data_IF_847255720218
#
_entry.id   IF_847255720218
#
_cell.length_a   1.000
_cell.length_b   1.000
_cell.length_c   1.000
_cell.angle_alpha   90.00
_cell.angle_beta   90.00
_cell.angle_gamma   90.00
#
_symmetry.space_group_name_H-M   'P 1'
#
loop_
_entity.id
_entity.type
_entity.pdbx_description
1 polymer ?
#
# COMPACT_ATOMS: atom_id res chain seq x y z
N UNK A 1 16.72 -28.91 -7.42
CA UNK A 1 16.38 -27.07 -7.36
C UNK A 1 16.73 -26.52 -6.93
N UNK A 2 16.73 -25.96 -5.80
CA UNK A 2 17.27 -25.21 -5.05
C UNK A 2 18.87 -24.33 -5.65
N UNK A 3 20.00 -24.99 -5.86
CA UNK A 3 21.18 -24.20 -6.75
C UNK A 3 20.58 -23.44 -7.83
N UNK A 4 19.80 -24.40 -9.24
CA UNK A 4 19.34 -23.54 -9.98
C UNK A 4 18.66 -22.77 -10.06
N UNK A 5 17.36 -22.11 -9.37
CA UNK A 5 17.17 -21.19 -8.99
C UNK A 5 17.46 -20.43 -7.93
N UNK A 6 19.06 -20.53 -7.57
CA UNK A 6 20.02 -19.28 -7.33
C UNK A 6 20.83 -18.89 -8.47
N UNK A 7 21.01 -19.75 -9.19
CA UNK A 7 21.92 -19.20 -10.42
C UNK A 7 21.35 -18.34 -11.06
N UNK A 8 19.66 -18.55 -11.36
CA UNK A 8 18.56 -17.89 -12.65
C UNK A 8 18.13 -16.61 -11.45
N UNK A 9 18.37 -16.30 -10.39
CA UNK A 9 18.06 -15.29 -9.43
C UNK A 9 18.92 -14.36 -9.63
N UNK A 10 20.94 -15.01 -9.82
CA UNK A 10 21.89 -13.92 -9.45
C UNK A 10 21.99 -13.25 -11.52
N UNK A 11 21.79 -14.34 -11.89
CA UNK A 11 21.52 -13.75 -13.88
C UNK A 11 20.82 -12.76 -13.96
N UNK A 12 19.69 -13.14 -13.36
CA UNK A 12 18.55 -12.06 -13.47
C UNK A 12 19.22 -10.73 -12.81
N UNK A 13 19.41 -10.51 -11.75
CA UNK A 13 20.42 -9.24 -10.97
C UNK A 13 21.37 -8.94 -11.27
N UNK A 14 21.95 -9.67 -12.27
CA UNK A 14 22.96 -9.44 -12.64
C UNK A 14 22.79 -8.23 -14.00
N UNK A 15 21.50 -8.92 -14.94
CA UNK A 15 21.19 -8.04 -16.32
C UNK A 15 20.62 -7.49 -15.58
N UNK A 16 20.15 -7.28 -14.35
CA UNK A 16 19.25 -6.02 -13.66
C UNK A 16 19.73 -5.10 -13.46
N UNK A 17 20.90 -5.13 -13.31
CA UNK A 17 22.47 -4.58 -12.78
C UNK A 17 23.47 -3.31 -13.66
N UNK A 18 23.02 -4.03 -14.89
CA UNK A 18 24.21 -3.69 -15.68
C UNK A 18 23.63 -2.44 -17.15
N UNK A 19 22.13 -1.63 -16.52
CA UNK A 19 22.28 -0.56 -16.82
C UNK A 19 23.05 0.73 -15.90
N UNK A 20 23.11 1.99 -16.64
CA UNK A 20 23.41 3.12 -15.51
C UNK A 20 21.98 3.74 -14.96
N UNK A 21 22.31 3.94 -13.59
CA UNK A 21 21.55 4.35 -12.71
C UNK A 21 20.77 3.13 -11.99
N UNK A 22 21.03 1.98 -11.96
CA UNK A 22 20.84 0.78 -11.57
C UNK A 22 21.35 0.58 -10.09
N UNK A 23 20.51 0.26 -9.16
CA UNK A 23 21.19 -0.05 -7.71
C UNK A 23 20.63 -1.57 -7.10
N UNK A 24 21.69 -1.55 -6.24
CA UNK A 24 20.93 -2.39 -5.14
C UNK A 24 21.88 -1.71 -3.94
N UNK A 25 21.00 -2.52 -2.59
CA UNK A 25 21.20 -1.73 -1.20
C UNK A 25 20.53 -2.56 -0.08
N UNK A 26 21.54 -3.27 0.07
CA UNK A 26 21.25 -4.08 0.86
C UNK A 26 21.38 -3.12 2.73
N UNK A 27 20.36 -3.70 3.51
CA UNK A 27 20.15 -2.91 4.80
C UNK A 27 20.30 -3.81 6.14
N UNK A 28 20.34 -3.63 7.18
CA UNK A 28 19.71 -4.16 8.39
C UNK A 28 19.18 -3.46 9.17
N UNK A 29 18.19 -3.88 9.81
CA UNK A 29 17.10 -2.97 10.73
C UNK A 29 16.73 -3.65 11.88
N UNK A 30 16.52 -3.07 12.94
CA UNK A 30 16.26 -2.61 14.43
C UNK A 30 14.84 -2.26 14.64
N UNK A 31 13.98 -2.55 15.33
CA UNK A 31 12.84 -2.13 15.05
C UNK A 31 11.82 -2.69 16.67
N UNK A 32 10.85 -1.95 16.62
CA UNK A 32 9.74 -2.27 17.94
C UNK A 32 8.63 -2.22 17.52
N UNK A 33 7.44 -3.46 17.74
CA UNK A 33 6.23 -3.29 17.73
C UNK A 33 5.75 -2.21 18.37
N UNK A 34 4.32 -1.44 17.56
CA UNK A 34 3.34 0.05 18.38
C UNK A 34 2.35 -0.78 18.54
N UNK A 35 1.81 -0.67 19.69
CA UNK A 35 2.18 0.24 20.39
C UNK A 35 2.80 0.19 21.69
N UNK A 36 4.08 0.65 21.56
CA UNK A 36 5.36 0.26 22.30
C UNK A 36 5.01 0.36 23.95
N UNK A 37 3.99 0.42 24.73
CA UNK A 37 3.62 0.24 25.71
C UNK A 37 2.99 -1.67 26.12
N UNK A 38 2.93 -2.13 25.00
CA UNK A 38 1.85 -3.39 25.17
C UNK A 38 3.29 -4.35 24.34
N UNK A 39 4.21 -4.03 23.79
CA UNK A 39 5.08 -4.98 22.93
C UNK A 39 6.65 -4.01 23.23
N UNK A 40 7.04 -3.66 24.08
CA UNK A 40 8.37 -2.80 24.14
C UNK A 40 9.29 -3.96 24.55
N UNK A 41 9.50 -5.31 24.67
CA UNK A 41 10.11 -5.55 24.99
C UNK A 41 10.44 -7.14 23.73
N UNK A 42 9.99 -7.20 22.93
CA UNK A 42 9.84 -7.83 21.88
C UNK A 42 10.68 -7.41 20.62
N UNK A 43 11.53 -7.05 20.54
CA UNK A 43 12.56 -6.56 19.69
C UNK A 43 11.96 -7.42 17.63
N UNK A 44 12.26 -6.43 17.00
CA UNK A 44 12.48 -7.22 15.82
C UNK A 44 13.54 -6.53 14.80
N UNK A 45 14.36 -8.20 14.71
CA UNK A 45 15.53 -8.00 13.73
C UNK A 45 15.15 -8.05 12.24
N UNK A 46 15.93 -6.96 11.09
CA UNK A 46 15.62 -7.33 9.50
C UNK A 46 16.62 -7.35 9.18
N UNK A 47 16.60 -7.29 7.89
CA UNK A 47 17.49 -7.53 6.44
C UNK A 47 16.64 -6.88 5.44
N UNK A 48 16.68 -5.79 4.34
CA UNK A 48 16.15 -5.42 3.48
C UNK A 48 17.66 -5.70 2.03
N UNK A 49 17.10 -5.92 1.11
CA UNK A 49 17.23 -5.91 0.14
C UNK A 49 16.59 -5.08 -1.15
N UNK A 50 17.20 -4.02 -1.02
CA UNK A 50 16.21 -3.20 -2.45
C UNK A 50 16.97 -3.55 -4.11
N UNK A 51 16.65 -3.53 -5.11
CA UNK A 51 16.84 -3.52 -6.25
C UNK A 51 16.23 -2.11 -6.94
N UNK A 52 16.70 -1.31 -7.25
CA UNK A 52 15.95 -0.48 -7.77
C UNK A 52 16.86 0.24 -9.20
N UNK A 53 15.93 1.26 -9.63
CA UNK A 53 16.77 2.26 -10.76
C UNK A 53 16.65 3.64 -9.95
N UNK A 54 17.35 4.53 -10.15
CA UNK A 54 17.14 6.29 -10.26
C UNK A 54 16.40 7.13 -11.40
N UNK A 55 15.42 7.43 -11.49
CA UNK A 55 14.80 8.08 -12.60
C UNK A 55 16.01 9.07 -13.58
N UNK A 56 15.43 9.37 -14.55
CA UNK A 56 16.74 10.42 -15.46
C UNK A 56 16.13 12.00 -15.34
N UNK A 57 15.01 11.86 -15.53
CA UNK A 57 13.79 12.89 -15.83
C UNK A 57 13.37 13.23 -17.17
N UNK A 58 13.16 11.87 -17.46
CA UNK A 58 12.60 11.58 -19.28
C UNK A 58 11.07 11.98 -19.09
N UNK A 59 10.44 11.43 -17.74
CA UNK A 59 8.83 12.09 -17.65
C UNK A 59 8.84 12.95 -16.45
N UNK A 60 8.21 13.89 -16.81
CA UNK A 60 7.65 14.95 -16.12
C UNK A 60 7.71 14.80 -14.51
N UNK A 61 6.95 14.03 -13.74
CA UNK A 61 7.28 13.24 -12.88
C UNK A 61 8.04 13.56 -11.81
N UNK A 62 8.93 12.66 -12.67
CA UNK A 62 10.31 12.29 -12.73
C UNK A 62 11.11 13.25 -12.36
N UNK A 63 11.20 14.52 -12.95
CA UNK A 63 11.63 15.94 -12.35
C UNK A 63 10.40 16.36 -11.47
N UNK A 64 9.71 16.19 -11.56
CA UNK A 64 8.82 17.48 -10.18
C UNK A 64 9.15 16.38 -8.77
N UNK A 65 9.40 15.15 -8.89
CA UNK A 65 9.20 14.74 -7.34
C UNK A 65 11.12 14.41 -7.25
N UNK A 66 12.01 15.27 -8.17
CA UNK A 66 13.63 15.72 -8.13
C UNK A 66 13.86 14.27 -8.02
N UNK A 67 13.82 13.65 -9.27
CA UNK A 67 14.62 11.93 -9.87
C UNK A 67 14.52 10.96 -8.59
N UNK A 68 13.25 10.65 -8.19
CA UNK A 68 13.36 9.92 -7.33
C UNK A 68 13.53 8.06 -7.80
N UNK A 69 13.96 7.53 -6.86
CA UNK A 69 14.59 5.91 -6.95
C UNK A 69 13.45 5.51 -6.89
N UNK A 70 12.95 4.62 -7.85
CA UNK A 70 11.95 3.12 -8.19
C UNK A 70 12.27 1.85 -8.10
N UNK A 71 11.74 0.82 -7.14
CA UNK A 71 12.30 -0.52 -7.24
C UNK A 71 11.54 -1.72 -6.43
N UNK A 72 12.04 -2.57 -6.06
CA UNK A 72 11.48 -3.67 -5.19
C UNK A 72 12.28 -4.08 -4.24
N UNK A 73 11.64 -3.98 -3.27
CA UNK A 73 12.28 -4.22 -1.82
C UNK A 73 11.84 -5.90 -1.28
N UNK A 74 12.90 -6.57 -0.77
CA UNK A 74 12.94 -8.01 -0.72
C UNK A 74 13.09 -7.90 1.15
N UNK A 75 12.24 -7.83 1.92
CA UNK A 75 12.59 -7.37 3.46
C UNK A 75 12.01 -8.93 4.21
N UNK A 76 12.98 -9.19 4.66
CA UNK A 76 13.37 -10.59 6.01
C UNK A 76 12.66 -9.95 7.58
N UNK A 77 11.96 -10.10 8.02
CA UNK A 77 11.95 -10.08 9.75
C UNK A 77 11.63 -11.29 10.42
N UNK A 78 12.52 -10.86 11.73
CA UNK A 78 12.42 -12.30 12.96
C UNK A 78 11.85 -11.20 13.80
N UNK A 79 10.93 -11.45 14.44
CA UNK A 79 9.64 -10.63 15.02
C UNK A 79 10.19 -12.20 16.65
N UNK A 80 10.37 -11.51 17.68
CA UNK A 80 11.02 -11.97 18.83
C UNK A 80 9.76 -12.26 20.13
N UNK A 81 8.57 -12.00 20.04
CA UNK A 81 7.23 -11.69 20.04
C UNK A 81 6.81 -14.04 20.25
N UNK A 82 7.59 -14.67 21.00
CA UNK A 82 7.25 -15.80 20.88
C UNK A 82 5.95 -16.30 22.85
N UNK A 83 5.79 -15.30 23.54
CA UNK A 83 4.93 -15.63 24.55
C UNK A 83 3.66 -14.64 25.07
N UNK A 84 3.65 -13.82 24.15
CA UNK A 84 2.95 -12.72 24.47
C UNK A 84 1.32 -13.31 24.65
N UNK A 85 0.72 -13.20 26.09
CA UNK A 85 -0.35 -13.53 26.22
C UNK A 85 -1.64 -12.97 25.91
N UNK A 86 -2.28 -13.27 24.76
CA UNK A 86 -3.48 -12.23 24.21
C UNK A 86 -4.46 -12.89 25.72
N UNK A 87 -4.98 -11.83 26.82
CA UNK A 87 -5.61 -12.12 27.38
C UNK A 87 -7.40 -11.95 26.55
N UNK A 88 -7.35 -11.37 25.33
CA UNK A 88 -8.77 -11.84 24.76
C UNK A 88 -9.20 -12.91 24.34
N UNK A 89 -8.16 -13.51 23.60
CA UNK A 89 -8.39 -14.56 22.88
C UNK A 89 -8.04 -16.42 23.98
N UNK A 90 -7.22 -15.59 25.06
CA UNK A 90 -6.56 -16.70 26.16
C UNK A 90 -5.59 -17.64 25.26
N UNK A 91 -4.99 -17.09 24.72
CA UNK A 91 -3.51 -17.64 23.54
C UNK A 91 -2.72 -17.08 23.77
N UNK A 92 -1.87 -17.81 23.73
CA UNK A 92 0.18 -17.55 23.19
C UNK A 92 0.17 -16.81 21.62
N UNK A 93 0.47 -15.69 21.22
CA UNK A 93 0.81 -15.29 20.01
C UNK A 93 2.26 -15.71 20.01
N UNK A 94 2.96 -16.04 19.20
CA UNK A 94 4.33 -16.75 18.50
C UNK A 94 4.08 -16.09 16.93
N UNK A 95 4.90 -15.05 16.40
CA UNK A 95 4.75 -14.15 15.00
C UNK A 95 5.66 -14.63 14.77
N UNK A 96 6.81 -15.48 15.26
CA UNK A 96 7.87 -16.01 14.27
C UNK A 96 8.70 -15.03 13.47
N UNK A 97 8.88 -15.77 12.05
CA UNK A 97 9.34 -14.62 11.02
C UNK A 97 7.92 -14.34 10.27
N UNK A 98 8.63 -13.32 9.23
CA UNK A 98 8.04 -12.29 8.52
C UNK A 98 8.92 -12.15 7.11
N UNK A 99 7.98 -11.82 6.22
CA UNK A 99 8.45 -11.94 4.25
C UNK A 99 7.80 -11.16 3.49
N UNK A 100 8.45 -9.71 3.76
CA UNK A 100 7.81 -8.94 2.37
C UNK A 100 8.38 -8.57 1.14
N UNK A 101 7.44 -8.57 0.26
CA UNK A 101 8.05 -7.84 -1.27
C UNK A 101 7.17 -6.81 -1.54
N UNK A 102 7.92 -5.79 -1.93
CA UNK A 102 6.58 -4.23 -1.85
C UNK A 102 7.45 -3.45 -3.31
N UNK A 103 6.89 -2.74 -3.76
CA UNK A 103 6.85 -2.11 -4.33
C UNK A 103 7.05 -0.52 -3.93
N UNK A 104 8.28 0.11 -4.29
CA UNK A 104 8.71 1.56 -3.55
C UNK A 104 8.92 2.88 -4.46
N UNK A 105 9.07 4.05 -3.86
CA UNK A 105 9.23 4.66 -4.82
C UNK A 105 9.76 5.82 -3.24
N UNK A 106 11.29 6.08 -3.73
CA UNK A 106 12.30 6.80 -2.86
C UNK A 106 12.93 9.00 -2.91
N UNK A 107 11.76 9.29 -3.24
CA UNK A 107 11.90 10.90 -2.64
C UNK A 107 12.97 11.66 -2.56
N UNK A 108 13.30 12.72 -2.99
CA UNK A 108 14.47 13.72 -1.82
C UNK A 108 13.96 14.85 -1.30
N UNK A 109 13.88 14.91 0.07
CA UNK A 109 13.23 16.13 0.29
C UNK A 109 14.41 17.28 -0.05
N UNK A 110 15.66 16.77 0.34
CA UNK A 110 16.65 17.49 0.24
C UNK A 110 17.77 16.92 -0.37
N UNK A 111 18.16 17.07 -1.59
CA UNK A 111 19.27 16.87 -2.69
C UNK A 111 20.73 17.61 -2.99
N UNK A 112 21.48 17.60 -2.16
CA UNK A 112 22.38 18.16 -2.06
C UNK A 112 23.82 17.38 -2.67
N UNK A 113 25.15 17.35 -3.07
CA UNK A 113 26.32 17.01 -3.90
C UNK A 113 26.28 15.99 -2.88
N UNK A 114 26.62 15.77 -1.37
CA UNK A 114 27.10 15.21 -0.60
C UNK A 114 26.26 14.28 0.37
N UNK A 115 24.97 15.01 0.33
CA UNK A 115 24.30 14.68 1.38
C UNK A 115 22.91 14.77 0.99
N UNK A 116 21.84 13.87 0.81
CA UNK A 116 20.44 13.72 0.79
C UNK A 116 19.93 13.53 2.15
N UNK A 117 18.14 13.81 2.18
CA UNK A 117 17.49 13.61 3.20
C UNK A 117 16.10 12.95 2.30
N UNK A 118 15.89 11.57 2.49
CA UNK A 118 15.30 10.80 1.74
C UNK A 118 13.94 10.91 2.39
N UNK A 119 12.83 10.53 1.49
CA UNK A 119 11.41 9.67 2.23
C UNK A 119 11.26 8.54 1.07
N UNK A 120 10.50 7.60 1.15
CA UNK A 120 10.55 6.40 0.80
C UNK A 120 8.61 6.15 1.35
N UNK A 121 8.10 5.76 0.06
CA UNK A 121 6.73 5.10 0.56
C UNK A 121 6.64 3.51 -0.17
N UNK A 122 6.38 2.94 0.11
CA UNK A 122 6.15 1.10 -0.71
C UNK A 122 4.43 0.67 -0.47
N UNK A 123 4.09 -0.17 -0.96
CA UNK A 123 3.33 -1.48 -0.77
C UNK A 123 3.57 -2.45 -1.61
N UNK A 124 3.25 -3.29 -1.27
CA UNK A 124 3.04 -4.41 -1.37
C UNK A 124 2.52 -5.65 -0.47
N UNK A 125 3.26 -6.99 -0.39
CA UNK A 125 2.45 -8.15 0.75
C UNK A 125 3.26 -9.04 1.32
N UNK A 126 3.24 -9.40 2.45
CA UNK A 126 3.86 -9.65 3.72
C UNK A 126 3.08 -11.22 3.69
N UNK A 127 4.45 -12.57 3.93
CA UNK A 127 3.94 -13.61 4.15
C UNK A 127 4.41 -13.74 5.85
N UNK A 128 3.72 -14.39 6.72
CA UNK A 128 3.50 -14.53 7.87
C UNK A 128 2.91 -16.35 7.88
N UNK A 129 4.56 -17.16 8.67
CA UNK A 129 4.43 -18.39 8.57
C UNK A 129 3.80 -19.09 9.52
N UNK A 130 3.77 -17.77 10.64
CA UNK A 130 2.24 -18.31 11.71
C UNK A 130 1.29 -17.13 11.81
N UNK A 131 1.10 -16.72 10.66
CA UNK A 131 0.04 -15.94 10.57
C UNK A 131 -1.45 -16.20 11.06
N UNK A 132 -1.34 -17.36 11.96
CA UNK A 132 -2.91 -18.15 12.24
C UNK A 132 -3.19 -17.26 14.01
N UNK A 133 -2.91 -16.06 13.96
CA UNK A 133 -3.35 -15.31 14.93
C UNK A 133 -4.12 -14.23 14.98
N UNK A 134 -4.31 -13.33 16.62
CA UNK A 134 -5.12 -12.33 16.82
C UNK A 134 -4.27 -10.88 15.85
N UNK A 135 -3.46 -10.98 15.46
CA UNK A 135 -2.82 -10.06 15.07
C UNK A 135 -2.88 -9.13 13.68
N UNK A 136 -2.64 -10.40 12.62
CA UNK A 136 -2.76 -10.48 11.45
C UNK A 136 -4.06 -11.71 10.61
N UNK A 137 -3.79 -12.84 11.49
CA UNK A 137 -5.36 -13.77 11.53
C UNK A 137 -5.48 -14.47 9.64
N UNK A 138 -4.06 -14.09 9.50
CA UNK A 138 -4.50 -14.39 7.66
C UNK A 138 -2.60 -15.02 7.57
N UNK A 139 -2.27 -16.10 6.90
CA UNK A 139 -0.33 -15.99 6.45
C UNK A 139 -0.16 -14.93 5.49
N UNK A 140 -0.95 -14.91 4.69
CA UNK A 140 -0.38 -13.72 3.73
C UNK A 140 -1.54 -11.71 3.85
N UNK A 141 -0.88 -10.50 4.07
CA UNK A 141 -1.35 -9.60 4.11
C UNK A 141 -0.90 -8.37 3.14
N UNK A 142 -1.62 -7.15 3.16
CA UNK A 142 -0.84 -6.03 2.88
C UNK A 142 0.23 -5.76 3.79
N UNK A 143 1.24 -5.15 3.17
CA UNK A 143 2.61 -4.51 3.50
C UNK A 143 2.70 -3.28 2.94
N UNK A 144 2.74 -2.13 4.01
CA UNK A 144 2.95 -0.94 3.68
C UNK A 144 4.07 -0.08 4.49
N UNK A 145 4.95 0.58 3.82
CA UNK A 145 6.17 0.99 4.14
C UNK A 145 6.06 2.64 4.21
N UNK A 146 6.83 3.13 5.16
CA UNK A 146 6.96 4.49 4.95
C UNK A 146 8.15 4.59 5.58
N UNK A 147 9.75 5.41 5.24
CA UNK A 147 11.14 6.04 5.46
C UNK A 147 11.01 7.05 5.65
N UNK A 148 12.50 7.94 6.62
CA UNK A 148 12.56 9.00 6.34
C UNK A 148 14.21 8.81 6.77
N UNK A 149 14.86 9.42 6.14
CA UNK A 149 16.24 9.65 6.89
C UNK A 149 17.32 10.05 5.89
N UNK A 150 18.63 10.22 6.20
CA UNK A 150 19.69 10.81 6.02
C UNK A 150 20.55 10.26 5.29
N UNK A 151 21.14 10.14 4.32
CA UNK A 151 21.86 9.46 2.59
C UNK A 151 23.34 10.48 2.94
N UNK A 152 24.28 9.71 2.76
CA UNK A 152 25.80 10.18 3.01
C UNK A 152 26.19 9.62 1.68
N UNK A 153 26.56 10.34 0.77
CA UNK A 153 27.74 10.02 -0.44
C UNK A 153 28.61 9.56 -0.49
N UNK A 154 29.16 8.46 -0.17
CA UNK A 154 30.82 8.53 0.35
C UNK A 154 31.44 8.01 -0.94
N UNK A 155 31.03 8.22 -2.38
CA UNK A 155 31.86 8.02 -3.30
C UNK A 155 30.99 7.95 -4.73
N UNK A 156 30.99 8.10 -6.16
CA UNK A 156 30.39 8.19 -6.87
C UNK A 156 28.66 7.59 -7.18
N UNK A 157 29.79 6.56 -7.06
CA UNK A 157 28.78 5.18 -7.06
C UNK A 157 28.41 4.16 -5.75
N UNK A 158 28.66 4.46 -4.30
CA UNK A 158 28.53 4.45 -2.73
C UNK A 158 27.60 5.28 -2.05
N UNK A 159 26.56 4.96 -1.71
CA UNK A 159 25.93 5.95 -0.73
C UNK A 159 25.87 5.26 1.10
N UNK A 160 26.25 5.55 1.95
CA UNK A 160 25.34 5.47 3.16
C UNK A 160 23.98 5.65 3.47
N UNK A 161 23.05 4.62 3.84
CA UNK A 161 22.06 5.03 3.70
C UNK A 161 21.76 4.90 5.22
N UNK A 162 20.90 5.57 6.23
CA UNK A 162 20.11 5.53 6.95
C UNK A 162 18.52 5.96 7.31
N UNK A 163 18.02 5.41 8.25
CA UNK A 163 16.32 5.84 7.91
C UNK A 163 15.64 5.44 9.43
N UNK A 164 14.62 6.11 9.44
CA UNK A 164 13.77 5.37 10.07
C UNK A 164 12.32 4.88 9.83
N UNK A 165 12.00 3.93 9.87
CA UNK A 165 11.03 3.24 9.08
C UNK A 165 9.96 2.68 9.61
N UNK A 166 8.77 2.59 9.23
CA UNK A 166 7.44 2.26 9.99
C UNK A 166 6.78 1.39 8.93
N UNK A 167 6.57 0.46 9.23
CA UNK A 167 5.63 -0.65 8.68
C UNK A 167 4.54 -1.06 9.25
N UNK A 168 3.49 -1.36 8.24
CA UNK A 168 1.87 -1.39 8.82
C UNK A 168 1.85 -2.99 7.69
N UNK A 169 1.48 -4.29 8.67
CA UNK A 169 0.83 -5.26 7.84
C UNK A 169 -0.64 -5.67 8.36
N UNK A 170 -1.85 -6.16 7.57
CA UNK A 170 -2.56 -6.11 8.04
C UNK A 170 -3.02 -6.90 6.50
N UNK A 171 -4.35 -7.74 6.77
CA UNK A 171 -4.95 -8.78 5.85
C UNK A 171 -6.04 -8.02 5.38
N UNK A 172 -6.50 -6.72 6.21
CA UNK A 172 -7.47 -6.07 5.20
C UNK A 172 -9.24 -6.36 5.95
N UNK A 173 -9.54 -6.69 6.59
CA UNK A 173 -10.58 -7.48 7.23
C UNK A 173 -11.06 -8.86 6.71
N UNK A 174 -10.09 -9.40 5.41
CA UNK A 174 -9.81 -10.76 5.00
C UNK A 174 -10.25 -11.88 6.18
N UNK A 175 -9.79 -11.50 7.45
CA UNK A 175 -10.12 -12.90 8.52
C UNK A 175 -9.95 -11.83 9.15
N UNK A 176 -10.99 -12.01 10.38
CA UNK A 176 -11.16 -11.27 12.14
C UNK A 176 -10.78 -12.28 12.48
N UNK A 177 -10.24 -12.13 14.04
CA UNK A 177 -10.06 -10.55 14.35
C UNK A 177 -8.74 -9.86 13.87
N UNK A 178 -8.30 -8.88 12.95
CA UNK A 178 -7.80 -8.33 12.76
C UNK A 178 -7.08 -7.43 13.25
N UNK A 179 -5.91 -7.07 14.09
CA UNK A 179 -5.26 -5.82 14.71
C UNK A 179 -4.39 -4.71 14.00
N UNK A 180 -3.95 -5.85 13.10
CA UNK A 180 -2.59 -5.38 11.86
C UNK A 180 -1.65 -5.45 13.13
N UNK A 181 -0.56 -5.32 12.28
CA UNK A 181 0.82 -5.34 13.09
C UNK A 181 1.53 -3.74 12.58
N UNK A 182 1.96 -3.38 13.14
CA UNK A 182 2.52 -1.89 13.19
C UNK A 182 4.40 -1.99 13.77
N UNK A 183 4.99 -1.65 13.36
CA UNK A 183 6.68 -1.90 13.79
C UNK A 183 7.23 -0.30 12.93
N UNK A 184 8.15 -0.06 14.12
CA UNK A 184 8.93 1.20 13.82
C UNK A 184 10.01 1.15 14.58
N UNK A 185 11.57 1.29 13.90
CA UNK A 185 12.42 1.25 13.78
C UNK A 185 13.88 2.40 13.05
N UNK A 186 15.19 1.82 13.68
CA UNK A 186 16.31 2.33 12.69
C UNK A 186 16.59 0.99 11.55
N UNK A 187 17.33 1.74 10.33
CA UNK A 187 17.56 0.89 9.74
C UNK A 187 19.04 1.45 9.16
N UNK A 188 19.96 0.91 8.76
CA UNK A 188 21.30 1.25 7.87
C UNK A 188 21.87 0.35 6.66
N UNK A 189 22.10 0.88 5.77
CA UNK A 189 22.16 0.73 4.68
C UNK A 189 23.30 0.61 3.87
N UNK A 190 23.84 0.39 2.53
CA UNK A 190 24.81 0.89 1.41
C UNK A 190 24.07 0.47 0.08
N UNK A 191 24.09 1.62 -0.26
CA UNK A 191 23.75 1.90 -2.03
C UNK A 191 24.60 1.59 -3.06
N UNK A 192 24.50 0.73 -3.56
CA UNK A 192 25.93 0.89 -4.87
C UNK A 192 25.21 0.45 -6.23
N UNK A 193 26.02 1.33 -6.92
CA UNK A 193 25.31 1.73 -8.32
C UNK A 193 26.60 1.32 -9.12
N UNK A 194 26.42 0.04 -9.42
CA UNK A 194 27.47 -0.54 -10.18
C UNK A 194 28.02 0.14 -11.89
N UNK A 195 27.09 0.55 -12.51
CA UNK A 195 27.48 1.61 -13.72
C UNK A 195 27.27 3.07 -13.50
N UNK A 196 27.08 3.09 -12.10
CA UNK A 196 27.07 5.27 -11.73
C UNK A 196 25.90 5.43 -12.12
N UNK A 197 25.58 6.59 -11.06
CA UNK A 197 24.28 7.57 -11.02
C UNK A 197 23.86 7.45 -12.46
N UNK A 198 22.21 7.53 -12.55
CA UNK A 198 21.73 8.41 -13.69
C UNK A 198 22.33 9.65 -14.29
N UNK A 199 22.36 9.84 -15.35
CA UNK A 199 22.45 11.53 -15.79
C UNK A 199 21.01 12.21 -15.92
N UNK A 200 20.81 13.21 -14.73
CA UNK A 200 20.01 13.48 -14.58
C UNK A 200 19.76 14.84 -15.79
N UNK A 201 18.91 15.23 -16.08
CA UNK A 201 18.14 16.09 -17.26
C UNK A 201 17.98 17.27 -16.69
N UNK A 202 18.34 17.75 -16.76
CA UNK A 202 18.34 19.63 -15.78
C UNK A 202 17.58 20.20 -16.40
N UNK A 203 16.74 20.34 -17.60
CA UNK A 203 15.86 20.87 -18.38
C UNK A 203 14.73 20.60 -17.49
N UNK A 204 13.99 21.45 -16.88
CA UNK A 204 12.58 21.31 -15.53
C UNK A 204 11.13 21.63 -17.15
N UNK A 205 11.72 22.11 -18.16
CA UNK A 205 10.73 22.48 -18.86
C UNK A 205 10.33 20.76 -18.95
N UNK A 206 8.67 20.74 -19.25
CA UNK A 206 8.00 19.70 -19.57
C UNK A 206 6.21 20.40 -20.12
N UNK A 207 6.48 20.24 -21.69
CA UNK A 207 4.97 20.74 -21.97
C UNK A 207 3.57 20.08 -21.25
N UNK A 208 2.66 20.49 -20.41
CA UNK A 208 1.80 19.77 -20.21
C UNK A 208 0.62 20.37 -20.78
N UNK A 209 -0.82 20.03 -21.41
CA UNK A 209 -1.47 20.26 -21.74
C UNK A 209 -3.01 19.86 -20.48
N UNK A 210 -3.88 20.61 -19.58
CA UNK A 210 -4.54 20.47 -18.87
C UNK A 210 -5.85 19.56 -19.62
N UNK A 211 -6.09 18.83 -18.89
CA UNK A 211 -7.16 18.05 -19.21
C UNK A 211 -8.22 17.18 -18.74
N UNK A 212 -9.40 17.22 -19.03
CA UNK A 212 -10.28 16.36 -18.25
C UNK A 212 -10.52 14.70 -18.39
N UNK A 213 -10.53 14.00 -17.76
CA UNK A 213 -11.10 12.49 -18.07
C UNK A 213 -12.32 12.36 -17.12
N UNK A 214 -13.27 11.27 -17.97
CA UNK A 214 -14.15 10.68 -16.64
C UNK A 214 -13.46 9.02 -17.24
N UNK A 215 -14.37 8.09 -16.28
CA UNK A 215 -13.66 6.76 -16.28
C UNK A 215 -14.93 6.60 -14.90
N UNK A 216 -14.72 5.18 -15.52
CA UNK A 216 -15.41 4.30 -14.70
C UNK A 216 -14.78 2.85 -13.79
N UNK A 217 -14.74 2.85 -12.80
CA UNK A 217 -13.79 1.63 -12.20
C UNK A 217 -15.05 0.42 -11.69
N UNK A 218 -14.73 -1.19 -11.43
CA UNK A 218 -15.54 -1.83 -10.76
C UNK A 218 -14.32 -2.56 -10.02
N UNK A 219 -14.33 -2.28 -8.15
CA UNK A 219 -13.69 -2.72 -7.58
C UNK A 219 -14.56 -4.13 -6.87
N UNK A 220 -13.82 -5.24 -6.33
CA UNK A 220 -14.11 -6.35 -5.70
C UNK A 220 -13.54 -6.39 -4.52
N UNK A 221 -14.01 -7.02 -3.57
CA UNK A 221 -13.22 -7.41 -2.29
C UNK A 221 -14.20 -8.18 -1.35
N UNK A 222 -13.23 -9.18 -0.69
CA UNK A 222 -14.40 -10.10 0.30
C UNK A 222 -13.86 -10.10 2.19
N UNK A 223 -14.38 -9.91 2.44
CA UNK A 223 -14.25 -9.91 4.15
C UNK A 223 -15.08 -10.93 5.02
N UNK A 224 -14.50 -11.63 6.29
CA UNK A 224 -15.29 -12.00 7.02
C UNK A 224 -15.97 -11.31 7.61
N UNK A 225 -17.44 -11.53 8.25
CA UNK A 225 -18.08 -10.80 8.79
C UNK A 225 -18.06 -10.85 10.30
N UNK A 226 -18.46 -9.80 10.91
CA UNK A 226 -18.11 -8.68 12.20
C UNK A 226 -18.78 -10.19 13.12
N UNK A 227 -19.48 -11.23 13.08
CA UNK A 227 -19.83 -12.35 13.92
C UNK A 227 -19.06 -13.17 14.34
N UNK A 228 -17.73 -13.15 13.50
CA UNK A 228 -16.44 -14.50 13.60
C UNK A 228 -17.10 -15.64 13.78
N UNK A 229 -18.36 -15.97 12.78
CA UNK A 229 -19.02 -17.01 12.65
C UNK A 229 -18.37 -17.97 11.48
N UNK A 230 -17.22 -17.18 10.61
CA UNK A 230 -16.49 -17.78 9.70
C UNK A 230 -17.11 -17.31 8.50
N UNK A 231 -18.38 -16.64 8.28
CA UNK A 231 -19.17 -16.01 6.82
C UNK A 231 -18.28 -15.25 6.12
N UNK A 232 -17.65 -15.73 4.95
CA UNK A 232 -17.33 -14.57 4.27
C UNK A 232 -18.04 -13.95 3.38
N UNK A 233 -18.21 -12.38 3.20
CA UNK A 233 -19.14 -11.66 2.75
C UNK A 233 -18.72 -10.98 1.38
N UNK A 234 -19.04 -10.69 0.00
CA UNK A 234 -18.60 -9.91 -1.06
C UNK A 234 -18.79 -8.34 -0.63
N UNK A 235 -18.00 -7.23 -0.98
CA UNK A 235 -18.07 -6.19 -1.27
C UNK A 235 -18.21 -5.93 -2.56
N UNK A 236 -18.75 -4.77 -2.96
CA UNK A 236 -18.59 -4.39 -4.86
C UNK A 236 -18.33 -3.12 -5.15
N UNK A 237 -17.75 -2.11 -5.36
CA UNK A 237 -17.91 -0.64 -5.07
C UNK A 237 -18.31 -0.79 -7.05
N UNK A 238 -18.74 0.00 -7.31
CA UNK A 238 -18.79 0.43 -8.75
C UNK A 238 -18.73 2.14 -8.59
N UNK A 239 -17.64 2.40 -9.27
CA UNK A 239 -17.71 4.42 -9.80
C UNK A 239 -17.95 4.70 -10.88
N UNK A 240 -18.42 5.81 -10.86
CA UNK A 240 -18.32 6.80 -12.05
C UNK A 240 -17.32 7.75 -11.40
N UNK A 241 -16.00 8.07 -12.36
CA UNK A 241 -15.32 9.57 -11.78
C UNK A 241 -15.17 10.44 -12.81
N UNK A 242 -14.54 11.57 -12.25
CA UNK A 242 -14.52 12.18 -13.07
C UNK A 242 -13.18 12.92 -12.70
N UNK A 243 -12.11 13.34 -13.34
CA UNK A 243 -10.57 13.98 -12.79
C UNK A 243 -10.25 15.35 -13.53
N UNK A 244 -10.38 15.88 -12.93
CA UNK A 244 -9.49 17.36 -13.70
C UNK A 244 -8.17 17.30 -13.96
N UNK A 245 -6.97 17.27 -14.70
CA UNK A 245 -5.28 17.22 -14.45
C UNK A 245 -5.22 18.36 -14.89
N UNK A 246 -4.73 19.38 -13.67
CA UNK A 246 -4.04 21.04 -13.33
C UNK A 246 -2.35 21.01 -13.76
N UNK A 247 -1.73 19.38 -13.20
CA UNK A 247 -0.25 19.42 -13.45
C UNK A 247 -0.26 18.21 -13.89
N UNK A 248 1.05 17.45 -14.17
CA UNK A 248 1.32 16.17 -14.87
C UNK A 248 1.62 15.51 -13.67
N UNK A 249 1.72 15.75 -12.31
CA UNK A 249 1.61 14.97 -11.15
C UNK A 249 0.24 15.13 -10.72
N UNK A 250 -0.66 15.75 -10.41
CA UNK A 250 -1.48 16.02 -9.85
C UNK A 250 -2.79 16.00 -10.76
N UNK A 251 -4.09 15.93 -10.54
CA UNK A 251 -5.33 15.92 -10.85
C UNK A 251 -6.49 15.76 -9.62
N UNK A 252 -7.35 16.22 -9.66
CA UNK A 252 -8.73 16.71 -8.85
C UNK A 252 -10.28 16.14 -9.52
N UNK A 253 -10.94 15.36 -8.26
CA UNK A 253 -12.09 15.43 -9.00
C UNK A 253 -13.15 14.99 -8.04
N UNK A 254 -13.99 14.23 -8.78
CA UNK A 254 -14.74 13.30 -7.73
C UNK A 254 -16.02 12.49 -8.74
N UNK A 255 -17.22 11.78 -8.08
CA UNK A 255 -17.82 10.98 -8.34
C UNK A 255 -18.83 10.27 -7.67
N UNK A 256 -19.52 8.87 -8.13
CA UNK A 256 -20.37 8.55 -7.16
C UNK A 256 -19.73 7.24 -7.26
N UNK A 257 -20.09 6.79 -5.95
CA UNK A 257 -20.16 5.34 -5.93
C UNK A 257 -21.05 4.54 -5.34
N UNK A 258 -21.24 3.65 -6.18
CA UNK A 258 -22.63 2.78 -6.13
C UNK A 258 -21.73 1.42 -5.16
N UNK A 259 -22.39 1.15 -4.22
CA UNK A 259 -22.12 0.38 -2.94
C UNK A 259 -22.71 -1.35 -2.59
N UNK A 260 -22.06 -1.84 -2.70
CA UNK A 260 -22.88 -3.71 -2.46
C UNK A 260 -21.71 -4.24 -1.12
N UNK A 261 -22.84 -4.45 -0.63
CA UNK A 261 -22.44 -4.63 1.01
C UNK A 261 -23.64 -5.98 1.74
N UNK A 262 -22.51 -7.68 0.87
CA UNK A 262 -22.91 -8.64 1.34
C UNK A 262 -23.34 -8.77 3.21
N UNK A 263 -22.54 -8.12 3.66
CA UNK A 263 -22.40 -8.20 5.17
C UNK A 263 -23.77 -7.68 6.22
N UNK A 264 -24.26 -6.89 5.03
CA UNK A 264 -25.71 -6.44 5.60
C UNK A 264 -26.67 -7.57 5.70
N UNK A 265 -26.53 -8.89 5.22
CA UNK A 265 -27.97 -9.70 5.04
C UNK A 265 -27.51 -10.47 6.25
N UNK A 266 -25.82 -10.86 6.72
CA UNK A 266 -25.35 -11.47 7.40
C UNK A 266 -25.69 -11.10 8.73
N UNK A 267 -25.22 -9.84 9.02
CA UNK A 267 -25.29 -8.66 10.14
C UNK A 267 -27.05 -8.82 10.57
N UNK A 268 -27.82 -8.58 9.42
CA UNK A 268 -29.21 -8.40 10.05
C UNK A 268 -30.01 -9.85 10.59
N UNK A 269 -29.58 -10.71 9.59
CA UNK A 269 -30.15 -12.40 10.57
C UNK A 269 -29.43 -12.50 11.32
N UNK A 270 -28.07 -11.95 12.27
CA UNK A 270 -27.65 -12.50 13.17
C UNK A 270 -28.51 -11.29 14.24
N UNK A 271 -28.64 -10.23 14.10
CA UNK A 271 -29.24 -9.36 14.90
C UNK A 271 -30.81 -9.15 15.31
N UNK A 272 -31.25 -9.45 14.30
CA UNK A 272 -32.89 -9.21 13.63
C UNK A 272 -33.28 -10.65 13.16
N UNK A 273 -33.40 -11.60 13.74
CA UNK A 273 -34.14 -12.80 13.30
C UNK A 273 -35.45 -12.95 12.89
N UNK A 274 -36.20 -12.00 13.16
CA UNK A 274 -37.92 -11.94 13.11
C UNK A 274 -38.16 -10.68 11.79
N UNK A 275 -37.29 -10.08 11.39
CA UNK A 275 -37.86 -8.94 10.51
C UNK A 275 -37.12 -9.79 8.90
N UNK A 276 -37.91 -9.27 7.65
CA UNK A 276 -37.48 -9.59 6.81
C UNK A 276 -36.69 -8.40 5.99
N UNK A 277 -35.41 -9.31 5.69
CA UNK A 277 -34.40 -8.52 4.75
C UNK A 277 -34.52 -8.22 3.37
N UNK A 278 -34.26 -6.93 3.04
CA UNK A 278 -34.77 -6.27 1.20
C UNK A 278 -33.52 -6.16 0.60
N UNK A 279 -33.56 -7.17 -0.74
CA UNK A 279 -32.18 -6.55 -1.74
C UNK A 279 -31.99 -4.94 -1.54
N UNK A 280 -32.31 -4.32 -1.45
CA UNK A 280 -31.88 -3.11 -1.12
C UNK A 280 -31.20 -2.44 -0.30
N UNK A 281 -31.62 -3.39 0.74
CA UNK A 281 -30.60 -2.94 2.11
C UNK A 281 -29.03 -3.18 1.97
N UNK A 282 -28.81 -4.03 0.95
CA UNK A 282 -27.32 -4.45 0.38
C UNK A 282 -26.67 -3.57 -0.26
N UNK A 283 -27.39 -2.37 -0.82
CA UNK A 283 -26.74 -1.06 -1.87
C UNK A 283 -26.65 0.19 -0.55
N UNK A 284 -25.62 0.80 -1.29
CA UNK A 284 -25.79 2.12 -0.73
C UNK A 284 -25.24 3.08 -2.10
N UNK A 285 -25.16 4.65 -1.96
CA UNK A 285 -24.78 5.15 -2.79
C UNK A 285 -23.94 6.28 -2.30
N UNK A 286 -22.52 6.60 -2.70
CA UNK A 286 -21.97 7.83 -1.98
C UNK A 286 -21.56 8.76 -3.19
N UNK A 287 -22.09 10.13 -3.54
CA UNK A 287 -20.76 11.20 -4.08
C UNK A 287 -19.72 11.32 -2.37
N UNK A 288 -18.27 11.52 -4.05
CA UNK A 288 -17.25 11.49 -3.38
C UNK A 288 -16.40 12.92 -4.16
N UNK A 289 -15.60 13.20 -3.64
CA UNK A 289 -14.20 14.40 -3.90
C UNK A 289 -12.81 13.16 -3.78
N UNK A 290 -12.09 14.05 -4.79
CA UNK A 290 -10.69 12.82 -4.99
C UNK A 290 -9.32 13.70 -5.06
N UNK A 291 -8.36 13.50 -4.74
CA UNK A 291 -7.20 13.99 -4.84
C UNK A 291 -6.10 12.51 -5.99
N UNK A 292 -5.60 13.00 -6.60
CA UNK A 292 -4.61 12.02 -7.47
C UNK A 292 -3.80 12.47 -7.63
N UNK A 293 -2.28 11.70 -7.58
CA UNK A 293 -1.04 11.76 -7.49
C UNK A 293 -0.72 11.02 -8.67
N UNK A 294 0.23 11.55 -9.58
CA UNK A 294 0.43 10.78 -11.06
C UNK A 294 1.93 10.48 -11.01
N UNK A 295 2.61 9.12 -11.07
CA UNK A 295 3.52 8.92 -11.27
C UNK A 295 3.82 7.91 -12.45
N UNK A 296 3.74 9.24 -13.43
CA UNK A 296 3.52 8.19 -15.12
C UNK A 296 2.22 7.23 -15.34
N UNK A 297 2.54 5.71 -15.59
CA UNK A 297 1.17 4.84 -15.45
C UNK A 297 0.40 4.73 -13.68
N UNK A 298 1.30 5.06 -12.31
CA UNK A 298 0.73 4.47 -11.49
C UNK A 298 0.39 5.84 -10.79
N UNK A 299 -1.25 5.50 -10.47
CA UNK A 299 -2.02 6.48 -9.75
C UNK A 299 -2.59 6.31 -8.38
N UNK A 300 -1.98 7.20 -7.19
CA UNK A 300 -2.42 7.12 -6.21
C UNK A 300 -3.68 7.73 -5.54
N UNK A 301 -4.84 7.48 -5.54
CA UNK A 301 -5.88 8.07 -5.85
C UNK A 301 -6.54 7.98 -3.85
N UNK A 302 -7.05 9.11 -3.45
CA UNK A 302 -7.33 9.15 -2.16
C UNK A 302 -8.93 9.85 -2.09
N UNK A 303 -9.91 9.40 -2.26
CA UNK A 303 -11.17 9.88 -1.87
C UNK A 303 -11.92 10.14 -0.22
N UNK A 304 -12.63 10.96 -0.18
CA UNK A 304 -13.70 11.14 0.46
C UNK A 304 -14.74 10.85 -0.12
N UNK A 305 -15.55 10.59 0.66
CA UNK A 305 -17.07 10.08 0.22
C UNK A 305 -18.05 10.35 1.46
N UNK A 306 -19.90 10.90 1.16
CA UNK A 306 -20.50 10.51 2.39
C UNK A 306 -21.89 9.85 1.65
N UNK A 307 -22.47 8.98 2.61
CA UNK A 307 -23.16 8.20 1.86
C UNK A 307 -24.71 9.16 1.92
N UNK A 308 -25.38 9.47 1.01
CA UNK A 308 -26.59 9.81 1.16
C UNK A 308 -27.93 8.82 0.79
N UNK A 309 -27.22 7.58 0.27
CA UNK A 309 -28.43 6.59 0.65
C UNK A 309 -28.00 5.58 0.63
N UNK A 310 -28.18 5.28 2.18
CA UNK A 310 -27.75 3.92 3.45
C UNK A 310 -29.22 3.51 3.89
N UNK A 311 -30.03 2.49 3.38
CA UNK A 311 -31.29 2.01 3.86
C UNK A 311 -31.11 1.30 4.82
N UNK A 312 -29.73 0.81 5.08
CA UNK A 312 -29.82 -0.27 6.31
C UNK A 312 -28.67 0.07 7.37
N UNK A 313 -28.49 0.07 8.63
CA UNK A 313 -27.64 0.16 9.61
C UNK A 313 -27.44 -0.57 10.81
N UNK A 314 -27.19 -1.92 10.23
CA UNK A 314 -26.85 -3.39 10.75
C UNK A 314 -25.46 -3.45 11.46
N UNK A 315 -24.49 -2.49 10.76
CA UNK A 315 -22.93 -2.49 11.50
C UNK A 315 -22.86 -0.95 12.34
N UNK A 316 -22.22 -1.65 13.12
CA UNK A 316 -21.89 -0.59 13.75
C UNK A 316 -20.87 -0.01 13.44
N UNK A 317 -20.61 0.38 12.24
CA UNK A 317 -19.35 1.35 11.68
C UNK A 317 -20.25 2.28 10.55
N UNK A 318 -21.53 1.81 10.74
CA UNK A 318 -22.14 2.67 9.59
C UNK A 318 -23.12 3.74 10.34
N UNK A 319 -22.57 4.09 11.36
CA UNK A 319 -23.02 5.39 12.09
C UNK A 319 -22.36 6.10 11.54
N UNK A 320 -21.37 6.17 10.80
CA UNK A 320 -20.92 7.01 10.17
C UNK A 320 -20.93 7.20 8.94
N UNK A 321 -21.65 8.59 8.48
CA UNK A 321 -22.24 9.16 7.34
C UNK A 321 -21.08 8.97 5.87
N UNK A 322 -20.23 9.26 6.73
CA UNK A 322 -18.50 9.13 5.27
C UNK A 322 -17.96 7.86 5.68
N UNK A 323 -16.78 7.68 4.75
CA UNK A 323 -15.23 6.97 4.68
C UNK A 323 -14.73 7.86 3.55
N UNK A 324 -13.31 7.08 3.95
CA UNK A 324 -11.84 7.21 3.04
C UNK A 324 -11.69 6.37 2.22
N UNK A 325 -11.44 6.51 0.80
CA UNK A 325 -11.08 5.27 0.31
C UNK A 325 -9.43 5.43 -0.62
N UNK A 326 -8.25 4.90 0.10
CA UNK A 326 -7.22 5.00 -0.63
C UNK A 326 -7.04 3.90 -1.59
N UNK A 327 -6.49 4.02 -2.84
CA UNK A 327 -6.40 3.19 -3.99
C UNK A 327 -4.84 3.36 -4.96
N UNK A 328 -4.28 2.48 -5.18
CA UNK A 328 -3.24 2.67 -6.10
C UNK A 328 -3.75 1.95 -7.67
N UNK A 329 -3.49 2.55 -8.50
CA UNK A 329 -4.30 2.10 -9.91
C UNK A 329 -2.88 2.12 -10.92
N UNK A 330 -2.74 1.07 -11.76
CA UNK A 330 -1.71 1.36 -12.99
C UNK A 330 -2.74 1.73 -14.41
N UNK A 331 -2.44 2.47 -15.52
CA UNK A 331 -2.67 2.52 -16.58
C UNK A 331 -2.20 1.23 -17.24
N UNK A 332 -2.70 0.43 -17.98
CA UNK A 332 -2.44 -0.14 -18.99
C UNK A 332 -2.64 0.45 -20.78
N UNK A 333 -2.25 1.38 -20.80
CA UNK A 333 -1.83 1.94 -21.96
C UNK A 333 -2.69 3.39 -22.07
N UNK A 334 -3.33 3.60 -22.91
CA UNK A 334 -4.78 5.22 -22.14
C UNK A 334 -6.16 4.38 -21.92
N UNK A 335 -6.47 3.22 -22.29
CA UNK A 335 -7.84 3.56 -22.01
C UNK A 335 -8.01 2.60 -20.11
N UNK A 336 -7.27 1.19 -20.16
CA UNK A 336 -7.55 0.65 -19.34
C UNK A 336 -6.43 0.95 -17.87
N UNK A 337 -6.93 0.37 -16.88
CA UNK A 337 -6.62 0.55 -15.88
C UNK A 337 -6.77 -1.28 -14.52
N UNK A 338 -6.17 -1.40 -13.80
CA UNK A 338 -6.49 -2.37 -12.47
C UNK A 338 -5.53 -1.87 -11.65
N UNK A 339 -5.49 -2.31 -10.02
CA UNK A 339 -5.29 -1.92 -9.16
C UNK A 339 -5.88 -2.60 -8.21
N UNK A 340 -5.26 -2.17 -6.58
CA UNK A 340 -6.08 -2.00 -5.19
C UNK A 340 -6.78 -1.31 -4.43
N UNK A 341 -7.64 -1.28 -3.98
CA UNK A 341 -8.01 -0.07 -3.49
C UNK A 341 -8.47 -0.62 -1.64
N UNK A 342 -8.71 0.00 -0.58
CA UNK A 342 -9.64 0.20 0.33
C UNK A 342 -10.13 0.83 0.74
N UNK A 343 -10.94 1.03 1.37
CA UNK A 343 -11.86 1.83 2.09
C UNK A 343 -11.81 1.52 3.97
N UNK A 344 -11.94 2.73 3.97
CA UNK A 344 -12.21 3.22 5.78
C UNK A 344 -13.01 3.35 6.39
N UNK A 345 -13.12 3.31 7.26
CA UNK A 345 -14.19 3.94 8.36
C UNK A 345 -13.51 3.99 9.25
N UNK A 346 -13.18 6.02 9.32
CA UNK A 346 -11.77 6.37 10.25
C UNK A 346 -10.91 5.82 10.60
N UNK A 347 -10.88 4.80 11.49
CA UNK A 347 -10.00 4.01 11.51
C UNK A 347 -9.82 2.50 11.44
N UNK A 348 -11.28 2.02 10.89
CA UNK A 348 -11.60 1.03 10.63
C UNK A 348 -11.47 0.69 9.33
N UNK A 349 -10.23 -0.57 8.58
CA UNK A 349 -10.71 -0.84 7.52
C UNK A 349 -12.14 -1.84 7.03
N UNK A 350 -12.80 -1.43 6.02
CA UNK A 350 -13.88 -2.32 5.83
C UNK A 350 -13.40 -3.66 4.88
N UNK A 351 -12.88 -3.18 4.07
CA UNK A 351 -11.84 -5.10 3.00
C UNK A 351 -11.13 -3.90 1.77
N UNK A 352 -10.08 -5.13 1.36
CA UNK A 352 -9.28 -4.63 0.32
C UNK A 352 -10.06 -5.03 -1.09
N UNK A 353 -10.16 -4.02 -1.86
CA UNK A 353 -10.79 -4.48 -3.12
C UNK A 353 -9.47 -4.26 -4.18
N UNK A 354 -10.02 -5.51 -5.46
CA UNK A 354 -9.18 -5.49 -6.05
C UNK A 354 -10.17 -4.75 -7.48
N UNK A 355 -9.23 -3.71 -8.09
CA UNK A 355 -10.15 -2.95 -9.20
C UNK A 355 -9.56 -3.28 -10.28
N UNK A 356 -10.82 -3.05 -11.58
CA UNK A 356 -10.56 -3.21 -13.03
C UNK A 356 -11.05 -1.60 -13.74
N UNK A 357 -10.76 -1.17 -14.08
CA UNK A 357 -11.27 0.17 -14.63
C UNK A 357 -10.90 0.94 -16.30
N UNK A 358 -11.62 1.93 -16.79
CA UNK A 358 -11.48 2.34 -17.92
C UNK A 358 -11.78 4.11 -17.77
N UNK A 359 -10.67 4.13 -18.30
CA UNK A 359 -10.70 6.08 -18.86
C UNK A 359 -11.69 6.05 -19.92
N UNK A 360 -13.08 6.30 -20.06
CA UNK A 360 -14.00 6.42 -21.43
C UNK A 360 -13.72 7.50 -22.04
N UNK A 361 -13.46 8.76 -21.99
CA UNK A 361 -13.16 10.28 -22.30
C UNK A 361 -12.06 10.99 -21.66
N UNK A 362 -11.47 11.21 -22.58
CA UNK A 362 -10.39 12.48 -22.33
C UNK A 362 -10.27 13.60 -23.38
N UNK A 363 -10.78 15.13 -23.17
CA UNK A 363 -10.74 16.19 -23.37
C UNK A 363 -10.50 17.43 -22.71
#
# INVERSE_FOLDING_TARGET
>A
MKKGLLIVLLLGATMLLSAQGRYVEPAFRYAYHIPFSLYSDYPVYGADIRIGRQTDGSEAWEKFFNYPLVGVDFRFEHHTMKDYFDEESQKIIDLGNSYAVFGYCNGHIINRPRFQFDYTWGIGMAYWPKGHNRLVSSPLTVHLNLDFGPVFKLSDNLDLVTRVVFSHASNGALRVPNKGINVLGGQVGLRYFPKGRAMEQHDKSYPFEKYNLLYVLDGVGVRESNTMLGHYCLGNTFEIGYSRAFHPCFRYGGGIDLLYTGENKVMYEYNHAEEEYKTADAFSIAPYIAGELCYGNFIGHLSFAYYVWQPADYLPRHYQKYYERLSFRYNFGKTFFAGVGMRVHATKIDYIEWTVGANLWKW
#
